data_IF_486966408411
#
_entry.id   IF_486966408411
#
_cell.length_a   1.000
_cell.length_b   1.000
_cell.length_c   1.000
_cell.angle_alpha   90.00
_cell.angle_beta   90.00
_cell.angle_gamma   90.00
#
_symmetry.space_group_name_H-M   'P 1'
#
loop_
_entity.id
_entity.type
_entity.pdbx_description
1 polymer ?
#
# COMPACT_ATOMS: atom_id res chain seq x y z
N UNK A 1 -25.15 23.46 9.12
CA UNK A 1 -24.80 22.25 9.16
C UNK A 1 -24.19 21.54 8.22
N UNK A 2 -22.85 21.10 8.38
CA UNK A 2 -21.72 20.72 7.26
C UNK A 2 -22.49 19.27 6.67
N UNK A 3 -22.90 19.62 5.47
CA UNK A 3 -23.43 18.25 4.52
C UNK A 3 -22.08 17.17 4.85
N UNK A 4 -22.61 16.06 5.03
CA UNK A 4 -21.25 15.21 5.29
C UNK A 4 -21.90 14.51 3.86
N UNK A 5 -21.34 14.18 2.84
CA UNK A 5 -21.46 13.82 1.55
C UNK A 5 -21.09 12.10 1.58
N UNK A 6 -21.84 11.66 2.14
CA UNK A 6 -21.75 9.99 2.22
C UNK A 6 -21.32 9.45 1.13
N UNK A 7 -20.12 8.96 0.48
CA UNK A 7 -20.13 8.28 -1.22
C UNK A 7 -21.01 7.79 -1.31
N UNK A 8 -21.82 7.89 -2.57
CA UNK A 8 -23.35 7.38 -3.01
C UNK A 8 -22.31 5.84 -3.34
N UNK A 9 -23.50 5.07 -2.85
CA UNK A 9 -23.08 3.58 -3.76
C UNK A 9 -22.64 3.59 -5.52
N UNK A 10 -23.29 4.52 -5.98
CA UNK A 10 -23.24 5.05 -7.21
C UNK A 10 -21.75 5.65 -7.46
N UNK A 11 -21.54 7.20 -7.08
CA UNK A 11 -20.03 7.29 -7.39
C UNK A 11 -18.38 6.31 -7.14
N UNK A 12 -18.88 5.92 -5.71
CA UNK A 12 -18.26 4.55 -5.62
C UNK A 12 -18.08 3.31 -6.41
N UNK A 13 -19.08 2.75 -7.16
CA UNK A 13 -19.18 2.15 -8.87
C UNK A 13 -18.62 2.60 -9.49
N UNK A 14 -18.68 3.87 -9.94
CA UNK A 14 -18.37 4.73 -10.86
C UNK A 14 -17.23 4.65 -11.50
N UNK A 15 -16.51 4.81 -10.04
CA UNK A 15 -14.55 5.22 -9.64
C UNK A 15 -14.10 3.63 -10.34
N UNK A 16 -14.40 2.59 -8.76
CA UNK A 16 -14.51 1.71 -9.39
C UNK A 16 -14.32 1.06 -10.79
N UNK A 17 -15.35 1.10 -11.80
CA UNK A 17 -15.16 0.86 -13.21
C UNK A 17 -14.64 2.25 -13.87
N UNK A 18 -13.97 3.38 -13.57
CA UNK A 18 -12.61 3.94 -14.23
C UNK A 18 -11.40 3.58 -14.25
N UNK A 19 -10.89 2.83 -13.01
CA UNK A 19 -9.86 2.77 -12.98
C UNK A 19 -9.62 0.65 -13.02
N UNK A 20 -9.89 0.33 -14.39
CA UNK A 20 -9.45 -1.44 -14.30
C UNK A 20 -8.30 -1.43 -14.88
N UNK A 21 -7.86 -0.44 -15.95
CA UNK A 21 -6.70 -0.19 -16.36
C UNK A 21 -5.64 0.30 -15.54
N UNK A 22 -5.45 0.74 -14.70
CA UNK A 22 -4.39 1.01 -13.30
C UNK A 22 -4.32 -0.17 -12.39
N UNK A 23 -5.53 -1.03 -12.38
CA UNK A 23 -5.52 -2.36 -11.51
C UNK A 23 -4.40 -3.02 -12.71
N UNK A 24 -4.76 -3.63 -13.82
CA UNK A 24 -4.04 -4.49 -14.92
C UNK A 24 -2.62 -3.93 -14.70
N UNK A 25 -2.49 -2.50 -14.75
CA UNK A 25 -1.02 -2.10 -14.59
C UNK A 25 -0.25 -2.92 -13.57
N UNK A 26 -1.21 -2.12 -11.87
CA UNK A 26 -0.25 -2.88 -11.10
C UNK A 26 0.20 -4.24 -11.08
N UNK A 27 -1.01 -4.39 -11.83
CA UNK A 27 -0.32 -6.88 -11.57
C UNK A 27 0.93 -7.07 -12.64
N UNK A 28 0.95 -5.74 -13.88
CA UNK A 28 1.86 -6.60 -14.40
C UNK A 28 2.80 -5.68 -14.01
N UNK A 29 3.51 -4.95 -13.41
CA UNK A 29 4.03 -4.27 -13.44
C UNK A 29 4.71 -4.61 -11.71
N UNK A 30 4.24 -5.44 -10.65
CA UNK A 30 4.88 -5.75 -9.42
C UNK A 30 6.08 -6.72 -9.95
N UNK A 31 7.03 -6.05 -8.83
CA UNK A 31 8.84 -6.42 -9.20
C UNK A 31 9.01 -8.29 -8.38
N UNK A 32 10.05 -8.90 -9.05
CA UNK A 32 10.13 -10.00 -8.37
C UNK A 32 10.27 -10.17 -6.87
N UNK A 33 11.03 -9.12 -6.62
CA UNK A 33 11.24 -9.20 -5.35
C UNK A 33 9.25 -8.80 -4.44
N UNK A 34 8.74 -8.95 -5.24
CA UNK A 34 7.01 -8.50 -4.49
C UNK A 34 6.96 -7.06 -4.30
N UNK A 35 7.59 -5.89 -4.29
CA UNK A 35 7.49 -4.77 -4.05
C UNK A 35 6.83 -3.98 -5.68
N UNK A 36 6.85 -3.00 -5.37
CA UNK A 36 6.01 -1.76 -6.65
C UNK A 36 6.65 -0.07 -6.24
N UNK A 37 7.33 0.61 -7.62
CA UNK A 37 7.83 1.71 -6.95
C UNK A 37 8.85 2.02 -8.45
N UNK A 38 9.47 3.42 -8.08
CA UNK A 38 10.21 3.90 -9.20
C UNK A 38 12.02 3.22 -9.22
N UNK A 39 12.59 2.81 -10.75
CA UNK A 39 13.64 1.81 -10.19
C UNK A 39 14.94 2.18 -9.35
N UNK A 40 15.07 3.69 -8.79
CA UNK A 40 16.00 3.99 -7.90
C UNK A 40 15.57 3.60 -6.29
N UNK A 41 16.29 2.63 -5.91
CA UNK A 41 15.82 1.89 -4.61
C UNK A 41 16.70 2.89 -2.86
N UNK A 42 15.22 3.64 -2.85
CA UNK A 42 14.78 4.46 -1.92
C UNK A 42 13.80 3.58 -0.99
N UNK A 43 14.14 2.73 0.29
CA UNK A 43 13.27 2.44 0.97
C UNK A 43 11.73 3.12 1.59
N UNK A 44 12.06 4.55 1.74
CA UNK A 44 10.87 4.93 1.86
C UNK A 44 10.19 5.15 0.65
N UNK A 45 10.16 5.32 -0.45
CA UNK A 45 9.29 5.40 -1.70
C UNK A 45 8.72 4.16 -1.95
N UNK A 46 9.73 2.74 -1.85
CA UNK A 46 9.18 1.40 -2.09
C UNK A 46 8.55 1.08 -1.38
N UNK A 47 8.31 1.35 -0.13
CA UNK A 47 7.18 1.04 1.20
C UNK A 47 6.29 1.85 0.55
N UNK A 48 5.92 2.94 0.62
CA UNK A 48 5.06 3.96 0.07
C UNK A 48 4.32 3.58 -1.23
N UNK A 49 4.61 3.32 -1.77
CA UNK A 49 4.53 2.52 -3.49
C UNK A 49 4.03 1.44 -3.18
N UNK A 50 4.58 0.23 -2.57
CA UNK A 50 4.20 -1.05 -2.12
C UNK A 50 3.20 -1.11 -1.73
N UNK A 51 2.78 -0.69 -0.31
CA UNK A 51 1.76 -0.18 0.29
C UNK A 51 0.35 0.13 -0.46
N UNK A 52 0.49 1.38 -0.76
CA UNK A 52 -0.72 1.99 -1.95
C UNK A 52 -0.67 0.52 -2.79
N UNK A 53 0.12 -0.06 -3.71
CA UNK A 53 -0.50 -0.92 -4.57
C UNK A 53 -1.31 -2.20 -3.96
N UNK A 54 -0.43 -2.72 -2.43
CA UNK A 54 -1.57 -3.72 -1.62
C UNK A 54 -2.74 -3.22 -1.86
N UNK A 55 -3.02 -1.81 -1.20
CA UNK A 55 -4.13 -1.61 -0.86
C UNK A 55 -5.23 -1.24 -1.71
N UNK A 56 -4.86 -0.92 -3.45
CA UNK A 56 -5.84 -0.64 -4.53
C UNK A 56 -5.79 -2.30 -4.75
N UNK A 57 -4.77 -3.03 -4.98
CA UNK A 57 -5.23 -4.44 -4.98
C UNK A 57 -6.48 -5.47 -4.28
N UNK A 58 -5.91 -5.06 -2.81
CA UNK A 58 -6.82 -5.82 -1.99
C UNK A 58 -8.27 -5.27 -2.02
N UNK A 59 -8.23 -4.06 -2.41
CA UNK A 59 -10.28 -3.21 -1.99
C UNK A 59 -11.00 -4.10 -3.68
N UNK A 60 -10.15 -4.67 -4.47
CA UNK A 60 -10.84 -4.74 -6.12
C UNK A 60 -10.43 -6.09 -6.38
N UNK A 61 -9.67 -7.12 -5.90
CA UNK A 61 -9.22 -8.24 -6.05
C UNK A 61 -10.67 -9.09 -5.84
N UNK A 62 -10.89 -10.27 -7.03
CA UNK A 62 -11.76 -11.15 -7.04
C UNK A 62 -11.27 -12.21 -6.86
N UNK A 63 -10.03 -12.75 -7.22
CA UNK A 63 -9.38 -14.03 -7.25
C UNK A 63 -8.29 -14.30 -6.21
N UNK A 64 -7.48 -15.92 -6.17
CA UNK A 64 -6.94 -16.44 -5.18
C UNK A 64 -5.00 -15.71 -5.74
N UNK A 65 -4.85 -15.23 -7.14
CA UNK A 65 -3.39 -14.57 -7.76
C UNK A 65 -3.33 -13.48 -7.46
N UNK A 66 -4.30 -12.36 -7.15
CA UNK A 66 -4.01 -10.97 -6.44
C UNK A 66 -3.98 -11.26 -5.40
N UNK A 67 -4.59 -12.06 -4.54
CA UNK A 67 -4.54 -12.01 -3.25
C UNK A 67 -2.87 -12.56 -3.01
N UNK A 68 -2.10 -13.41 -3.60
CA UNK A 68 -0.79 -13.65 -3.56
C UNK A 68 0.06 -12.67 -3.72
N UNK A 69 -0.34 -11.81 -4.78
CA UNK A 69 0.56 -10.44 -5.03
C UNK A 69 0.64 -9.28 -3.52
N UNK A 70 -0.18 -9.26 -3.11
CA UNK A 70 -0.50 -8.69 -1.86
C UNK A 70 0.45 -9.02 -0.86
N UNK A 71 0.11 -10.81 -0.87
CA UNK A 71 1.16 -11.17 -0.02
C UNK A 71 2.48 -11.05 -0.08
N UNK A 72 3.10 -11.16 -1.71
CA UNK A 72 4.07 -10.52 -1.83
C UNK A 72 4.58 -9.36 -1.24
N UNK A 73 3.64 -8.20 -1.72
CA UNK A 73 4.05 -7.42 -1.02
C UNK A 73 4.00 -7.26 0.27
N UNK A 74 3.28 -7.47 1.10
CA UNK A 74 3.75 -7.20 2.14
C UNK A 74 5.01 -8.57 3.27
N UNK A 75 5.46 -9.30 2.19
CA UNK A 75 6.39 -9.92 2.42
C UNK A 75 7.99 -9.20 1.94
N UNK A 76 7.53 -8.28 1.25
CA UNK A 76 8.93 -6.94 1.15
C UNK A 76 8.18 -6.12 1.81
N UNK A 77 7.34 -5.14 2.41
CA UNK A 77 7.57 -4.79 3.01
C UNK A 77 8.16 -4.95 4.51
N UNK A 78 7.66 -5.78 5.27
CA UNK A 78 8.22 -6.17 6.43
C UNK A 78 9.94 -6.84 6.05
N UNK A 79 10.74 -6.84 4.96
CA UNK A 79 12.16 -6.89 5.19
C UNK A 79 12.60 -5.60 5.09
N UNK A 80 11.65 -4.84 4.20
CA UNK A 80 12.21 -3.34 3.87
C UNK A 80 12.26 -2.36 4.88
N UNK A 81 11.31 -2.27 6.08
CA UNK A 81 11.33 -1.45 7.64
C UNK A 81 12.75 -1.70 7.73
N UNK A 82 13.26 -2.61 8.20
CA UNK A 82 14.17 -2.78 9.10
C UNK A 82 15.57 -1.85 8.62
N UNK A 83 15.26 -1.65 7.30
CA UNK A 83 16.84 -0.93 6.36
C UNK A 83 16.19 0.73 5.87
N UNK A 84 14.94 1.30 6.55
CA UNK A 84 14.70 2.52 6.28
C UNK A 84 15.63 3.30 6.78
N UNK A 85 16.87 3.48 7.58
CA UNK A 85 17.49 4.09 8.48
C UNK A 85 18.75 4.03 7.28
N UNK A 86 18.81 3.84 6.32
CA UNK A 86 20.15 3.29 5.33
C UNK A 86 19.45 4.53 4.20
N UNK A 87 18.23 4.67 4.02
CA UNK A 87 17.94 5.96 3.39
C UNK A 87 18.58 7.61 3.74
N UNK A 88 19.57 7.85 2.65
CA UNK A 88 19.91 9.54 2.87
C UNK A 88 19.06 10.43 3.02
N UNK A 89 17.68 10.26 2.27
CA UNK A 89 16.69 11.06 2.62
C UNK A 89 15.42 10.76 2.97
N UNK A 90 14.60 10.98 4.02
CA UNK A 90 13.31 10.32 4.08
C UNK A 90 12.51 11.03 3.25
N UNK A 91 11.54 10.19 2.59
CA UNK A 91 10.41 10.82 1.81
C UNK A 91 9.63 11.84 2.53
N UNK A 92 9.46 13.43 2.08
CA UNK A 92 8.39 13.88 3.22
C UNK A 92 7.35 13.69 3.28
N UNK A 93 6.73 13.63 4.50
CA UNK A 93 5.52 12.81 4.89
C UNK A 93 5.32 11.16 4.98
N UNK A 94 6.54 10.80 4.86
CA UNK A 94 6.71 8.94 5.08
C UNK A 94 5.67 8.93 6.78
N UNK A 95 6.43 9.61 7.85
CA UNK A 95 5.79 9.30 8.98
C UNK A 95 4.65 9.25 9.32
N UNK A 96 3.93 10.45 8.48
CA UNK A 96 2.55 10.04 8.05
C UNK A 96 1.55 9.57 7.03
N UNK A 97 2.25 9.01 6.32
CA UNK A 97 1.53 8.42 5.05
C UNK A 97 1.59 7.13 5.87
N UNK A 98 2.63 6.01 5.95
CA UNK A 98 2.69 4.86 6.62
C UNK A 98 1.63 4.25 7.36
N UNK A 99 1.20 4.94 8.87
CA UNK A 99 0.45 4.64 9.44
C UNK A 99 -1.11 4.49 8.90
N UNK A 100 -0.92 5.94 7.91
CA UNK A 100 -2.47 5.66 7.10
C UNK A 100 -2.45 5.30 6.31
N UNK A 101 -1.87 4.23 4.99
CA UNK A 101 -1.62 3.31 4.54
C UNK A 101 -2.12 1.31 5.56
N UNK A 102 -1.44 1.70 6.33
CA UNK A 102 -1.59 0.42 7.23
C UNK A 102 -2.90 0.26 8.23
N UNK A 103 -3.65 1.75 8.14
CA UNK A 103 -4.88 1.93 8.66
C UNK A 103 -5.58 1.45 7.50
N UNK A 104 -5.56 1.63 6.36
CA UNK A 104 -6.44 1.48 5.33
C UNK A 104 -6.29 -0.06 5.07
N UNK A 105 -5.19 -0.68 4.79
CA UNK A 105 -5.28 -1.81 4.49
C UNK A 105 -5.92 -3.06 5.57
N UNK A 106 -5.48 -3.01 6.38
CA UNK A 106 -6.26 -3.12 8.33
C UNK A 106 -8.37 -3.49 7.84
N UNK A 107 -8.71 -2.12 7.70
CA UNK A 107 -9.81 -1.90 7.42
C UNK A 107 -10.06 -3.30 5.83
N UNK A 108 -9.59 -3.06 5.24
CA UNK A 108 -9.63 -4.39 4.20
C UNK A 108 -9.19 -5.75 4.55
N UNK A 109 -8.84 -5.87 5.58
CA UNK A 109 -8.92 -7.05 6.23
C UNK A 109 -7.58 -7.81 6.68
N UNK A 110 -6.52 -7.20 6.24
CA UNK A 110 -5.19 -6.98 5.89
C UNK A 110 -4.22 -7.43 7.41
N UNK A 111 -3.50 -8.17 7.90
CA UNK A 111 -2.76 -8.13 8.86
C UNK A 111 -1.10 -7.54 8.67
N UNK A 112 -0.95 -6.73 9.46
CA UNK A 112 0.28 -5.89 9.62
C UNK A 112 1.29 -6.23 10.91
N UNK A 113 0.64 -7.44 11.52
CA UNK A 113 1.16 -7.85 13.18
C UNK A 113 2.71 -7.81 13.06
N UNK A 114 3.62 -7.93 12.16
CA UNK A 114 5.38 -7.07 11.91
C UNK A 114 5.16 -6.22 11.78
N UNK A 115 4.59 -5.49 10.64
CA UNK A 115 5.17 -4.32 10.35
C UNK A 115 4.45 -3.58 11.20
N UNK A 116 3.45 -3.58 12.35
CA UNK A 116 3.10 -2.95 13.57
C UNK A 116 4.42 -2.89 14.36
N UNK A 117 4.76 -3.70 15.04
CA UNK A 117 6.14 -3.93 15.73
C UNK A 117 7.22 -2.93 15.42
N UNK A 118 7.26 -3.06 14.51
CA UNK A 118 8.39 -2.10 13.13
C UNK A 118 8.23 -0.58 13.39
N UNK A 119 7.11 -0.40 13.30
CA UNK A 119 6.54 0.85 13.32
C UNK A 119 6.61 1.86 14.40
N UNK A 120 6.19 1.51 15.72
CA UNK A 120 6.29 1.40 16.84
C UNK A 120 7.41 2.57 17.10
N UNK A 121 9.19 1.99 16.73
CA UNK A 121 9.98 3.04 17.26
C UNK A 121 10.04 4.50 16.17
N UNK A 122 9.08 4.36 15.07
CA UNK A 122 9.80 5.70 14.04
C UNK A 122 8.39 6.56 14.44
N UNK A 123 7.73 6.32 15.65
CA UNK A 123 6.97 7.73 16.07
C UNK A 123 7.86 8.62 16.88
N UNK A 124 7.47 10.17 16.71
CA UNK A 124 8.90 11.36 17.46
C UNK A 124 8.50 11.22 18.78
#
# INVERSE_FOLDING_TARGET
>A
SPNHISPSAYDTAWAAWLYPEAREWLIDVQRPDGSWGAELEYYHDRIIATLSAINALAATSTNHHDLKRVERGLQYVEKAIPHLSQDVFETVSFELLLPSLVKTGKKLGLKFDLIEQLIEPIKP
#
